data_IF_655899534041
#
_entry.id   IF_655899534041
#
_cell.length_a   1.000
_cell.length_b   1.000
_cell.length_c   1.000
_cell.angle_alpha   90.00
_cell.angle_beta   90.00
_cell.angle_gamma   90.00
#
_symmetry.space_group_name_H-M   'P 1'
#
loop_
_entity.id
_entity.type
_entity.pdbx_description
1 polymer ?
#
# COMPACT_ATOMS: atom_id res chain seq x y z
N UNK A 1 14.44 -4.51 -9.31
CA UNK A 1 13.54 -3.56 -9.60
C UNK A 1 12.92 -3.72 -10.54
N UNK A 2 11.56 -4.32 -10.41
CA UNK A 2 10.67 -4.74 -11.29
C UNK A 2 9.60 -4.27 -11.35
N UNK A 3 8.66 -3.82 -12.36
CA UNK A 3 7.45 -2.97 -12.60
C UNK A 3 5.76 -4.25 -12.54
N UNK A 4 4.99 -4.01 -11.70
CA UNK A 4 4.04 -4.99 -11.54
C UNK A 4 2.90 -3.97 -11.71
N UNK A 5 1.97 -4.96 -12.08
CA UNK A 5 0.53 -4.92 -11.77
C UNK A 5 -0.10 -5.27 -10.99
N UNK A 6 -0.61 -5.13 -9.60
CA UNK A 6 -1.31 -5.64 -8.76
C UNK A 6 -2.75 -5.38 -8.95
N UNK A 7 -3.77 -6.32 -8.20
CA UNK A 7 -4.93 -5.81 -8.47
C UNK A 7 -5.70 -6.47 -7.17
N UNK A 8 -4.67 -7.24 -6.21
CA UNK A 8 -4.85 -6.98 -4.65
C UNK A 8 -3.57 -6.55 -3.65
N UNK A 9 -4.78 -6.18 -2.48
CA UNK A 9 -3.38 -6.03 -1.88
C UNK A 9 -2.78 -7.20 -1.05
N UNK A 10 -3.03 -8.25 -1.27
CA UNK A 10 -2.38 -9.29 -0.63
C UNK A 10 -0.84 -9.62 -1.11
N UNK A 11 -0.67 -9.05 -2.27
CA UNK A 11 0.25 -9.51 -3.10
C UNK A 11 1.31 -8.34 -2.86
N UNK A 12 1.15 -7.09 -1.89
CA UNK A 12 1.92 -6.42 -1.99
C UNK A 12 3.15 -6.64 -1.01
N UNK A 13 3.73 -6.40 -1.26
CA UNK A 13 5.04 -6.46 0.06
C UNK A 13 5.71 -5.31 0.70
N UNK A 14 6.53 -5.82 1.40
CA UNK A 14 7.36 -4.62 2.32
C UNK A 14 8.33 -4.02 1.03
N UNK A 15 8.32 -2.61 1.32
CA UNK A 15 9.49 -2.01 0.07
C UNK A 15 8.73 -1.88 -1.40
N UNK A 16 7.42 -2.14 -1.35
CA UNK A 16 7.09 -2.12 -2.59
C UNK A 16 6.83 -0.53 -2.79
N UNK A 17 7.20 0.01 -3.75
CA UNK A 17 6.53 1.63 -4.15
C UNK A 17 5.60 1.48 -5.32
N UNK A 18 4.34 2.03 -4.58
CA UNK A 18 3.03 1.96 -5.08
C UNK A 18 2.93 3.69 -5.72
N UNK A 19 3.15 3.37 -7.41
CA UNK A 19 2.96 4.65 -8.33
C UNK A 19 1.72 4.88 -8.65
N UNK A 20 0.45 4.41 -8.56
CA UNK A 20 -0.51 4.59 -9.19
C UNK A 20 -1.47 4.26 -8.60
N UNK A 21 -2.59 4.32 -8.51
CA UNK A 21 -3.89 3.59 -8.19
C UNK A 21 -5.23 4.00 -9.41
N UNK A 22 -5.40 2.71 -10.44
CA UNK A 22 -6.44 3.20 -11.01
C UNK A 22 -5.98 4.29 -11.99
N UNK A 23 -4.81 4.26 -12.93
CA UNK A 23 -4.31 5.81 -13.43
C UNK A 23 -4.15 6.58 -12.61
N UNK A 24 -4.12 6.58 -11.25
CA UNK A 24 -4.27 8.11 -10.42
C UNK A 24 -2.98 8.08 -9.86
N UNK A 25 -2.01 8.90 -10.06
CA UNK A 25 -0.05 8.90 -9.98
C UNK A 25 -0.37 8.89 -8.16
N UNK A 26 0.30 8.11 -7.43
CA UNK A 26 0.77 8.56 -6.60
C UNK A 26 1.75 9.87 -6.43
N UNK A 27 2.44 10.70 -6.15
CA UNK A 27 3.24 11.97 -6.13
C UNK A 27 3.47 12.47 -4.32
N UNK A 28 4.31 12.31 -3.25
CA UNK A 28 5.29 11.03 -3.97
C UNK A 28 4.98 9.71 -4.38
N UNK A 29 5.02 8.42 -4.67
CA UNK A 29 4.78 7.43 -4.29
C UNK A 29 4.41 6.81 -3.12
N UNK A 30 3.98 6.05 -2.67
CA UNK A 30 3.81 5.45 -1.38
C UNK A 30 4.48 4.06 -1.37
N UNK A 31 5.23 4.17 -0.50
CA UNK A 31 6.22 2.67 0.15
C UNK A 31 5.41 1.59 1.02
N UNK A 32 5.47 0.56 1.01
CA UNK A 32 4.70 -0.29 1.71
C UNK A 32 5.42 -0.53 2.66
N UNK A 33 4.85 0.02 4.03
CA UNK A 33 5.68 -0.62 5.62
C UNK A 33 5.25 -2.17 5.85
N UNK A 34 4.47 -2.40 6.17
CA UNK A 34 4.10 -3.96 5.62
C UNK A 34 2.96 -4.16 5.05
N UNK A 35 3.07 -5.53 4.91
CA UNK A 35 2.25 -6.38 4.29
C UNK A 35 0.80 -6.58 4.73
N UNK A 36 -0.09 -6.82 4.24
CA UNK A 36 -1.42 -7.22 4.18
C UNK A 36 -1.41 -7.73 5.82
N UNK A 37 -2.15 -7.34 7.08
CA UNK A 37 -2.38 -8.12 8.32
C UNK A 37 -3.28 -7.29 9.01
N UNK A 38 -3.26 -7.54 10.25
CA UNK A 38 -4.08 -7.29 11.21
C UNK A 38 -3.80 -5.94 11.62
N UNK A 39 -4.97 -4.62 12.03
CA UNK A 39 -4.33 -3.23 12.45
C UNK A 39 -4.82 -3.08 13.44
N UNK A 40 -4.73 -2.54 14.34
CA UNK A 40 -5.07 -1.78 15.59
C UNK A 40 -5.09 -3.13 16.53
N UNK A 41 -6.47 -3.27 17.03
CA UNK A 41 -6.76 -4.74 18.08
C UNK A 41 -6.79 -5.90 17.70
N UNK A 42 -6.74 -5.99 16.12
CA UNK A 42 -6.96 -7.39 15.69
C UNK A 42 -8.09 -7.24 14.41
N UNK A 43 -8.66 -6.28 14.50
CA UNK A 43 -10.25 -6.52 13.84
C UNK A 43 -10.17 -5.72 12.61
N UNK A 44 -9.10 -5.70 11.78
CA UNK A 44 -9.39 -5.23 10.57
C UNK A 44 -8.33 -5.25 10.04
N UNK A 45 -8.56 -6.54 8.55
CA UNK A 45 -6.66 -6.34 7.98
C UNK A 45 -6.57 -4.88 6.98
N UNK A 46 -5.27 -4.69 6.85
CA UNK A 46 -4.98 -3.77 5.56
C UNK A 46 -3.42 -3.83 5.65
N UNK A 47 -2.93 -3.04 4.57
CA UNK A 47 -1.35 -2.74 4.15
C UNK A 47 -1.24 -1.71 4.79
N UNK A 48 -0.31 -1.37 5.36
CA UNK A 48 0.62 -0.34 6.50
C UNK A 48 1.66 0.35 5.32
N UNK A 49 1.53 1.99 4.91
CA UNK A 49 2.25 2.54 4.17
C UNK A 49 3.41 3.10 5.20
N UNK A 50 4.20 3.79 5.09
CA UNK A 50 5.70 4.41 5.30
C UNK A 50 5.18 6.06 5.35
N UNK A 51 5.12 6.75 6.50
CA UNK A 51 4.55 7.73 6.89
C UNK A 51 5.33 8.66 6.38
N UNK A 52 4.68 9.01 5.65
CA UNK A 52 5.65 10.58 5.39
C UNK A 52 6.30 11.67 5.95
N UNK A 53 5.21 11.66 6.95
CA UNK A 53 5.52 12.91 7.83
C UNK A 53 6.21 11.60 9.51
N UNK A 54 7.57 11.29 9.29
CA UNK A 54 8.10 10.57 10.53
C UNK A 54 7.27 10.39 12.06
N UNK A 55 7.06 11.63 12.31
CA UNK A 55 6.63 12.13 13.60
C UNK A 55 5.10 12.58 14.13
N UNK A 56 4.40 12.15 12.49
CA UNK A 56 2.74 12.29 12.64
C UNK A 56 2.39 10.91 13.26
N UNK A 57 1.53 11.05 14.06
CA UNK A 57 0.79 9.83 15.11
C UNK A 57 -0.49 9.23 13.85
N UNK A 58 -0.82 9.51 12.92
CA UNK A 58 -1.89 9.26 12.01
C UNK A 58 -0.45 8.02 11.31
N UNK A 59 -1.31 7.19 11.37
CA UNK A 59 -1.02 5.97 10.20
C UNK A 59 -2.00 6.03 8.91
N UNK A 60 -0.99 5.68 7.84
CA UNK A 60 -1.58 5.61 6.46
C UNK A 60 -1.85 3.82 6.34
N UNK A 61 -2.99 3.63 6.14
CA UNK A 61 -3.53 2.01 5.78
C UNK A 61 -4.45 1.97 4.16
N UNK A 62 -4.06 1.05 3.48
CA UNK A 62 -4.60 0.83 2.65
C UNK A 62 -5.42 -0.69 3.24
N UNK A 63 -6.83 -0.40 2.10
CA UNK A 63 -8.23 -1.62 2.91
C UNK A 63 -8.65 -2.06 1.73
N UNK A 64 -8.60 -3.79 1.76
CA UNK A 64 -9.07 -4.52 0.73
C UNK A 64 -9.84 -3.84 0.15
N UNK A 65 -11.32 -3.92 1.08
CA UNK A 65 -12.45 -3.62 0.58
C UNK A 65 -12.50 -2.31 -0.22
N UNK A 66 -11.56 -1.24 -0.31
CA UNK A 66 -11.45 0.24 -1.06
C UNK A 66 -10.67 -0.03 -2.26
N UNK A 67 -9.71 -0.98 -2.16
CA UNK A 67 -8.88 -1.61 -3.28
C UNK A 67 -8.71 -2.64 -4.17
N UNK A 68 -9.01 -3.27 -3.74
CA UNK A 68 -9.19 -4.69 -4.29
C UNK A 68 -10.14 -4.09 -5.68
N UNK A 69 -9.78 -5.04 -6.60
CA UNK A 69 -10.14 -5.04 -8.31
C UNK A 69 -9.46 -3.83 -8.74
N UNK A 70 -8.67 -3.30 -8.68
CA UNK A 70 -8.30 -2.15 -9.40
C UNK A 70 -7.17 -2.01 -9.36
N UNK A 71 -6.58 -2.00 -10.72
CA UNK A 71 -4.83 -1.58 -10.93
C UNK A 71 -4.69 -1.06 -10.07
N UNK A 72 -3.45 -1.53 -9.36
CA UNK A 72 -2.06 -1.17 -8.58
C UNK A 72 -0.91 -0.94 -9.34
N UNK A 73 -0.19 0.50 -9.84
CA UNK A 73 0.90 -0.15 -10.76
C UNK A 73 2.22 0.50 -9.24
N UNK A 74 2.53 -0.86 -9.53
CA UNK A 74 3.87 -0.90 -8.05
C UNK A 74 5.41 -1.35 -8.95
N UNK A 75 6.52 -0.71 -8.37
CA UNK A 75 7.93 -0.81 -8.36
C UNK A 75 8.29 -1.76 -6.96
N UNK A 76 8.87 -2.68 -7.18
CA UNK A 76 9.41 -4.01 -6.37
C UNK A 76 10.82 -4.04 -6.49
N UNK A 77 11.42 -3.33 -5.36
CA UNK A 77 12.65 -3.80 -5.25
C UNK A 77 13.47 -4.87 -6.30
#
# INVERSE_FOLDING_TARGET
MQNLIITKLADLQAGDRILSWDGRPYRPARVVAQRLGYIGAGSVQGVRLVNPHPTSDVEHVLYPAQMDGRRLEVERP
#
